data_IF_911025204546
#
_entry.id   IF_911025204546
#
_cell.length_a   1.000
_cell.length_b   1.000
_cell.length_c   1.000
_cell.angle_alpha   90.00
_cell.angle_beta   90.00
_cell.angle_gamma   90.00
#
_symmetry.space_group_name_H-M   'P 1'
#
loop_
_entity.id
_entity.type
_entity.pdbx_description
1 polymer ?
#
# COMPACT_ATOMS: atom_id res chain seq x y z
N UNK A 1 -0.23 -8.09 27.30
CA UNK A 1 -0.94 -7.15 26.29
C UNK A 1 -0.90 -7.83 24.98
N UNK A 2 -2.05 -7.82 24.69
CA UNK A 2 -2.31 -8.73 22.84
C UNK A 2 -1.60 -7.26 21.98
N UNK A 3 -1.18 -8.01 21.45
CA UNK A 3 -1.13 -7.52 19.64
C UNK A 3 -2.09 -8.08 19.12
N UNK A 4 -2.64 -6.92 18.82
CA UNK A 4 -4.34 -7.10 17.55
C UNK A 4 -3.69 -6.78 16.00
N UNK A 5 -3.70 -7.73 15.49
CA UNK A 5 -3.70 -7.59 14.09
C UNK A 5 -4.52 -7.01 13.40
N UNK A 6 -4.70 -5.95 13.11
CA UNK A 6 -5.46 -4.92 12.03
C UNK A 6 -5.63 -5.61 10.88
N UNK A 7 -7.23 -5.63 10.68
CA UNK A 7 -7.92 -5.76 9.44
C UNK A 7 -7.38 -5.39 8.23
N UNK A 8 -6.56 -5.94 6.95
CA UNK A 8 -6.60 -5.28 5.93
C UNK A 8 -7.49 -5.51 5.33
N UNK A 9 -8.49 -4.14 4.48
CA UNK A 9 -8.99 -3.38 3.56
C UNK A 9 -8.52 -2.85 2.01
N UNK A 10 -8.55 -3.16 1.28
CA UNK A 10 -8.21 -2.45 -0.39
C UNK A 10 -9.56 -1.47 -0.91
N UNK A 11 -8.96 -0.18 -0.75
CA UNK A 11 -9.91 0.47 -1.99
C UNK A 11 -9.97 -0.68 -2.98
N UNK A 12 -11.22 -0.20 -3.59
CA UNK A 12 -11.12 -1.00 -5.06
C UNK A 12 -10.41 -0.48 -6.23
N UNK A 13 -10.18 0.82 -5.94
CA UNK A 13 -9.18 1.74 -7.26
C UNK A 13 -8.06 0.74 -7.02
N UNK A 14 -7.55 0.85 -5.58
CA UNK A 14 -6.04 0.58 -5.38
C UNK A 14 -5.98 -0.48 -5.33
N UNK A 15 -6.78 -1.65 -4.95
CA UNK A 15 -6.89 -3.29 -5.55
C UNK A 15 -6.66 -3.45 -7.26
N UNK A 16 -7.81 -2.37 -7.86
CA UNK A 16 -7.54 -2.93 -9.40
C UNK A 16 -5.79 -2.36 -9.99
N UNK A 17 -5.83 -0.87 -9.49
CA UNK A 17 -4.09 -0.70 -9.62
C UNK A 17 -3.14 -1.53 -9.41
N UNK A 18 -3.48 -2.10 -8.49
CA UNK A 18 -2.07 -3.43 -7.96
C UNK A 18 -2.78 -4.66 -8.73
N UNK A 19 -3.74 -4.91 -9.34
CA UNK A 19 -3.86 -6.06 -10.38
C UNK A 19 -3.18 -5.50 -11.71
N UNK A 20 -3.75 -4.36 -11.91
CA UNK A 20 -3.40 -4.36 -13.13
C UNK A 20 -1.48 -3.90 -13.26
N UNK A 21 -0.47 -3.56 -12.26
CA UNK A 21 0.55 -3.76 -12.01
C UNK A 21 1.13 -4.76 -12.03
N UNK A 22 0.84 -5.99 -11.52
CA UNK A 22 0.73 -7.37 -11.97
C UNK A 22 0.77 -7.78 -13.28
N UNK A 23 -0.03 -7.73 -13.96
CA UNK A 23 -0.03 -7.99 -15.26
C UNK A 23 0.48 -7.60 -15.84
N UNK A 24 0.83 -6.24 -15.84
CA UNK A 24 1.93 -4.95 -16.59
C UNK A 24 3.41 -6.10 -16.84
N UNK A 25 3.66 -6.22 -15.83
CA UNK A 25 5.11 -6.97 -15.44
C UNK A 25 5.15 -8.94 -15.48
N UNK A 26 3.92 -8.87 -15.30
CA UNK A 26 3.46 -10.87 -16.16
C UNK A 26 3.97 -10.55 -17.65
N UNK A 27 3.57 -9.28 -17.99
CA UNK A 27 4.00 -9.74 -20.12
C UNK A 27 5.21 -9.63 -20.13
N UNK A 28 6.47 -9.40 -19.51
CA UNK A 28 7.78 -9.12 -19.42
C UNK A 28 8.36 -10.92 -18.42
N UNK A 29 7.85 -10.98 -17.77
CA UNK A 29 8.19 -12.08 -16.99
C UNK A 29 7.13 -12.06 -15.99
N UNK A 30 6.71 -13.51 -15.72
CA UNK A 30 6.03 -14.04 -14.70
C UNK A 30 6.23 -14.35 -13.81
N UNK A 31 7.93 -14.91 -13.79
CA UNK A 31 8.58 -14.90 -12.57
C UNK A 31 8.57 -13.66 -11.53
N UNK A 32 8.95 -12.05 -12.44
CA UNK A 32 9.22 -11.03 -11.65
C UNK A 32 7.98 -10.97 -11.23
N UNK A 33 6.96 -10.87 -11.81
CA UNK A 33 5.23 -9.95 -11.44
C UNK A 33 5.36 -11.12 -10.41
N UNK A 34 5.11 -12.39 -9.71
CA UNK A 34 5.01 -12.78 -8.90
C UNK A 34 5.75 -12.65 -7.45
N UNK A 35 7.09 -12.47 -7.54
CA UNK A 35 7.66 -12.16 -6.69
C UNK A 35 7.25 -10.70 -6.13
N UNK A 36 7.10 -9.92 -7.20
CA UNK A 36 6.77 -8.50 -6.82
C UNK A 36 5.51 -8.39 -5.94
N UNK A 37 4.53 -9.35 -6.40
CA UNK A 37 3.14 -9.50 -6.11
C UNK A 37 3.56 -9.95 -4.43
N UNK A 38 4.34 -11.15 -3.83
CA UNK A 38 4.35 -11.66 -3.14
C UNK A 38 5.04 -10.35 -2.23
N UNK A 39 6.32 -9.55 -2.82
CA UNK A 39 6.76 -8.91 -1.22
C UNK A 39 5.66 -7.64 -1.21
N UNK A 40 5.05 -6.83 -2.07
CA UNK A 40 4.21 -6.17 -1.53
C UNK A 40 2.93 -6.70 -0.67
N UNK A 41 2.48 -8.08 -0.93
CA UNK A 41 1.76 -8.71 0.25
C UNK A 41 2.38 -8.73 1.80
N UNK A 42 3.25 -9.15 1.52
CA UNK A 42 4.23 -9.31 3.00
C UNK A 42 4.41 -7.86 3.45
N UNK A 43 4.62 -6.89 2.73
CA UNK A 43 4.76 -5.38 2.90
C UNK A 43 3.40 -4.92 4.08
N UNK A 44 2.17 -5.31 3.15
CA UNK A 44 1.15 -4.67 3.60
C UNK A 44 0.64 -5.45 5.08
N UNK A 45 0.93 -6.58 4.84
CA UNK A 45 0.78 -7.67 6.06
C UNK A 45 1.86 -7.45 7.23
N UNK A 46 2.77 -6.03 7.14
CA UNK A 46 3.63 -6.22 8.45
C UNK A 46 2.70 -4.85 8.56
N UNK A 47 1.89 -3.99 7.86
CA UNK A 47 1.72 -2.75 8.66
C UNK A 47 0.28 -3.22 9.03
N UNK A 48 -0.45 -4.57 9.10
CA UNK A 48 -1.53 -4.61 10.04
C UNK A 48 -0.85 -5.01 11.63
N UNK A 49 0.12 -5.28 11.57
CA UNK A 49 1.24 -5.75 13.36
C UNK A 49 1.64 -4.01 13.46
N UNK A 50 2.00 -3.43 12.93
CA UNK A 50 2.94 -1.89 12.78
C UNK A 50 2.35 -1.22 11.95
N UNK A 51 1.54 -0.45 12.69
CA UNK A 51 0.86 0.30 11.25
C UNK A 51 1.52 1.50 11.27
N UNK A 52 2.08 2.13 12.22
CA UNK A 52 2.49 3.44 12.42
C UNK A 52 4.24 2.98 11.89
N UNK A 53 4.91 1.89 11.00
CA UNK A 53 6.31 1.64 10.58
C UNK A 53 6.66 2.59 9.52
N UNK A 54 5.64 2.95 8.80
CA UNK A 54 5.72 3.72 7.63
C UNK A 54 5.68 5.86 8.14
N UNK A 55 6.43 6.10 7.50
CA UNK A 55 5.74 8.17 7.83
C UNK A 55 4.73 7.78 7.36
N UNK A 56 4.11 9.32 8.05
CA UNK A 56 2.93 10.09 7.65
C UNK A 56 3.40 10.49 6.03
N UNK A 57 2.01 10.16 5.03
CA UNK A 57 1.81 10.44 3.78
C UNK A 57 2.05 11.83 3.51
N UNK A 58 3.27 12.22 2.89
CA UNK A 58 2.94 14.24 2.18
C UNK A 58 2.14 14.70 1.89
N UNK A 59 1.70 13.65 0.82
CA UNK A 59 0.78 13.90 -0.22
C UNK A 59 -0.78 14.21 0.24
N UNK A 60 -1.05 13.70 1.66
CA UNK A 60 -2.40 13.99 2.47
C UNK A 60 -2.81 15.23 3.02
N UNK A 61 -3.58 16.25 2.52
CA UNK A 61 -3.74 17.12 3.18
C UNK A 61 -4.44 17.34 3.97
N UNK A 62 -3.97 18.17 5.17
CA UNK A 62 -4.39 18.02 6.76
C UNK A 62 -4.32 16.66 7.27
N UNK A 63 -3.03 15.81 7.26
CA UNK A 63 -2.85 14.63 7.80
C UNK A 63 -2.63 14.89 9.56
N UNK A 64 -3.59 14.13 9.95
CA UNK A 64 -3.66 13.58 11.32
C UNK A 64 -2.26 12.60 11.56
N UNK A 65 -2.20 12.39 11.10
CA UNK A 65 -0.77 11.22 11.40
C UNK A 65 -1.20 9.72 11.07
N UNK A 66 -2.67 9.53 10.35
CA UNK A 66 -3.27 8.49 10.18
C UNK A 66 -3.13 7.95 8.80
N UNK A 67 -2.58 8.95 7.65
CA UNK A 67 -2.42 8.38 6.46
C UNK A 67 -1.18 8.34 6.40
N UNK A 68 -0.50 7.11 6.08
CA UNK A 68 1.17 7.05 5.87
C UNK A 68 1.25 6.44 4.54
N UNK A 69 2.49 6.54 3.82
CA UNK A 69 2.36 5.35 2.76
C UNK A 69 4.21 5.25 2.95
N UNK A 70 4.65 4.50 1.98
CA UNK A 70 5.64 3.51 1.77
C UNK A 70 5.81 3.15 0.30
N UNK A 71 7.01 3.40 -0.75
CA UNK A 71 7.14 2.87 -2.08
C UNK A 71 7.94 1.27 -1.53
N UNK A 72 7.79 0.73 -2.25
CA UNK A 72 8.52 -0.70 -2.78
C UNK A 72 8.18 -1.26 -4.50
N UNK A 73 9.07 -1.75 -4.92
CA UNK A 73 9.26 -1.98 -6.31
C UNK A 73 8.50 -0.77 -7.31
N UNK A 74 8.92 0.42 -7.28
CA UNK A 74 8.66 1.50 -8.12
C UNK A 74 7.64 2.10 -7.72
N UNK A 75 6.67 1.08 -6.57
CA UNK A 75 4.98 1.65 -6.59
C UNK A 75 5.27 2.72 -4.84
N UNK A 76 4.13 2.93 -4.73
CA UNK A 76 3.66 3.63 -3.76
C UNK A 76 2.50 3.56 -3.34
N UNK A 77 2.48 3.06 -2.02
CA UNK A 77 1.03 2.58 -0.84
C UNK A 77 0.83 3.61 -0.47
N UNK A 78 -0.28 4.20 0.14
CA UNK A 78 -0.58 4.58 0.73
C UNK A 78 -2.06 4.39 1.27
N UNK A 79 -1.93 4.03 2.89
CA UNK A 79 -2.95 3.72 3.61
C UNK A 79 -3.27 4.78 4.90
N UNK A 80 -4.55 4.25 5.28
CA UNK A 80 -5.33 5.14 6.44
C UNK A 80 -5.49 3.59 7.78
N UNK A 81 -4.51 4.55 9.05
CA UNK A 81 -4.91 3.62 9.94
C UNK A 81 -6.51 3.97 10.99
N UNK A 82 -7.07 3.13 11.05
CA UNK A 82 -8.09 3.37 12.12
C UNK A 82 -8.25 2.43 12.56
N UNK A 83 -9.43 2.26 14.15
CA UNK A 83 -8.74 1.60 15.09
C UNK A 83 -9.04 -0.25 14.97
N UNK A 84 -9.78 -0.64 13.56
CA UNK A 84 -9.81 -2.11 13.60
C UNK A 84 -8.68 -2.60 12.38
N UNK A 85 -8.71 -1.46 11.62
CA UNK A 85 -8.41 -1.74 10.04
C UNK A 85 -7.67 -0.85 9.31
N UNK A 86 -6.63 -1.46 8.52
CA UNK A 86 -5.78 -0.71 7.50
C UNK A 86 -6.67 -0.63 6.29
N UNK A 87 -7.57 0.71 5.51
CA UNK A 87 -7.28 0.69 4.99
C UNK A 87 -6.57 0.91 3.72
N UNK A 88 -6.22 0.53 2.35
CA UNK A 88 -5.11 0.63 1.66
C UNK A 88 -5.81 1.34 0.72
N UNK A 89 -5.91 2.63 0.25
CA UNK A 89 -6.31 3.98 -0.24
C UNK A 89 -5.82 4.10 -1.82
N UNK A 90 -4.54 3.79 -2.17
CA UNK A 90 -3.78 4.44 -3.40
C UNK A 90 -2.56 3.69 -3.58
N UNK A 91 -2.72 3.11 -5.40
CA UNK A 91 -1.51 2.26 -5.51
C UNK A 91 -1.42 2.67 -6.86
N UNK A 92 0.33 3.36 -6.41
CA UNK A 92 0.33 3.98 -7.88
C UNK A 92 1.97 4.02 -8.18
N UNK A 93 2.64 3.78 -9.48
CA UNK A 93 3.72 3.77 -10.13
C UNK A 93 4.15 5.21 -9.23
N UNK A 94 5.59 4.92 -9.04
CA UNK A 94 6.13 6.61 -8.26
C UNK A 94 6.71 7.35 -9.58
N UNK A 95 6.33 7.13 -11.05
CA UNK A 95 6.81 7.92 -12.23
C UNK A 95 5.29 8.68 -11.82
N UNK A 96 4.00 8.20 -11.98
CA UNK A 96 2.80 9.06 -11.71
C UNK A 96 3.40 10.27 -11.04
N UNK A 97 2.57 11.57 -11.61
CA UNK A 97 2.53 12.74 -10.37
C UNK A 97 1.75 12.20 -9.25
N UNK A 98 1.95 12.77 -8.00
CA UNK A 98 1.89 12.18 -6.90
C UNK A 98 0.88 13.30 -6.68
N UNK A 99 -0.59 12.70 -6.58
CA UNK A 99 -1.76 14.12 -6.04
C UNK A 99 -2.25 13.75 -4.79
N UNK A 100 -2.03 14.97 -4.32
CA UNK A 100 -2.42 15.84 -2.78
C UNK A 100 -3.86 15.41 -3.01
N UNK A 101 -4.11 14.69 -1.77
CA UNK A 101 -5.43 14.25 -1.29
C UNK A 101 -5.69 14.61 0.29
#
# INVERSE_FOLDING_TARGET
>A
MVNRKLSIVWDEEAFNNFQSAYQYIKKESLQSAKKVKREIIIAVRKIAIHPLSHPPDKFKIHNTGRYRAFEIHSYRIAYKISEKEILILRFRHVKREPLNY
#
